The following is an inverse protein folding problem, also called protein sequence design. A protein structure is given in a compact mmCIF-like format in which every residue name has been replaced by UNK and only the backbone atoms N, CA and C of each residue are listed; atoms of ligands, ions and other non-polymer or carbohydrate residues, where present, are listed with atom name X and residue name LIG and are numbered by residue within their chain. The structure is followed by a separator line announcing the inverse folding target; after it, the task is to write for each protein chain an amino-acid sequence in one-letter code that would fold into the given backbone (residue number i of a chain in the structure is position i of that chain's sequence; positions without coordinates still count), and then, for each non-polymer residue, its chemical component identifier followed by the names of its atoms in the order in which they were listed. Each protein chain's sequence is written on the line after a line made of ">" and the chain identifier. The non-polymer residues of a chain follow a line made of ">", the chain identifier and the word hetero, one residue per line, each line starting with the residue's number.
data_IF_131076807570
#
_entry.id   IF_131076807570
#
_cell.length_a   1.000
_cell.length_b   1.000
_cell.length_c   1.000
_cell.angle_alpha   90.00
_cell.angle_beta   90.00
_cell.angle_gamma   90.00
#
_symmetry.space_group_name_H-M   'P 1'
#
loop_
_entity.id
_entity.type
_entity.pdbx_description
1 polymer ?
#
# COMPACT_ATOMS: atom_id res chain seq x y z
N UNK A 1 -20.63 -55.54 -23.27
CA UNK A 1 -19.97 -55.18 -21.96
C UNK A 1 -19.52 -54.15 -22.43
N UNK A 2 -18.34 -54.30 -22.68
CA UNK A 2 -17.14 -53.20 -23.18
C UNK A 2 -17.43 -51.89 -23.28
N UNK A 3 -18.64 -51.79 -24.43
CA UNK A 3 -19.18 -50.79 -24.87
C UNK A 3 -19.86 -49.85 -23.78
N UNK A 4 -20.54 -50.65 -22.91
CA UNK A 4 -21.41 -50.22 -21.58
C UNK A 4 -20.32 -49.06 -20.99
N UNK A 5 -19.34 -49.56 -20.15
CA UNK A 5 -18.49 -49.35 -19.41
C UNK A 5 -17.79 -48.19 -19.94
N UNK A 6 -17.65 -48.13 -21.57
CA UNK A 6 -16.98 -47.14 -21.76
C UNK A 6 -17.69 -45.80 -21.81
N UNK A 7 -18.83 -46.24 -22.50
CA UNK A 7 -20.04 -45.08 -22.66
C UNK A 7 -20.11 -44.24 -21.09
N UNK A 8 -20.26 -45.07 -20.49
CA UNK A 8 -20.17 -44.54 -18.42
C UNK A 8 -18.93 -44.33 -18.44
N UNK A 9 -17.65 -44.39 -18.72
CA UNK A 9 -16.94 -43.88 -18.38
C UNK A 9 -16.28 -42.38 -19.24
N UNK A 10 -16.82 -42.16 -20.35
CA UNK A 10 -16.80 -41.15 -20.79
C UNK A 10 -18.07 -39.80 -20.45
N UNK A 11 -19.44 -40.52 -20.11
CA UNK A 11 -20.38 -39.87 -19.60
C UNK A 11 -20.54 -39.32 -18.39
N UNK A 12 -19.88 -37.91 -17.99
CA UNK A 12 -19.90 -37.66 -16.29
C UNK A 12 -21.11 -37.28 -16.04
N UNK A 13 -21.79 -37.54 -15.03
CA UNK A 13 -23.29 -36.90 -14.40
C UNK A 13 -23.01 -35.24 -14.62
N UNK A 14 -24.77 -35.14 -15.00
CA UNK A 14 -24.77 -34.37 -15.10
C UNK A 14 -24.01 -33.23 -13.88
N UNK A 15 -24.68 -33.32 -12.81
CA UNK A 15 -24.41 -32.62 -12.06
C UNK A 15 -22.65 -32.45 -11.40
N UNK A 16 -22.46 -33.35 -11.69
CA UNK A 16 -20.61 -33.34 -11.64
C UNK A 16 -20.08 -32.31 -12.63
N UNK A 17 -20.66 -32.28 -13.57
CA UNK A 17 -20.16 -31.51 -14.45
C UNK A 17 -20.33 -30.11 -14.01
N UNK A 18 -21.36 -29.82 -13.53
CA UNK A 18 -21.98 -28.32 -12.95
C UNK A 18 -20.91 -27.89 -11.59
N UNK A 19 -20.74 -29.32 -10.86
CA UNK A 19 -19.87 -29.11 -9.72
C UNK A 19 -18.53 -28.26 -10.02
N UNK A 20 -17.75 -28.93 -11.12
CA UNK A 20 -16.38 -28.83 -11.80
C UNK A 20 -16.76 -27.27 -12.40
N UNK A 21 -18.13 -26.81 -13.03
CA UNK A 21 -17.71 -25.80 -13.72
C UNK A 21 -17.78 -24.46 -12.21
N UNK A 22 -18.61 -25.04 -11.37
CA UNK A 22 -18.44 -23.98 -10.64
C UNK A 22 -17.04 -24.12 -9.67
N UNK A 23 -16.63 -25.10 -9.55
CA UNK A 23 -15.07 -24.75 -8.98
C UNK A 23 -14.24 -24.44 -9.66
N UNK A 24 -14.04 -24.33 -10.77
CA UNK A 24 -13.38 -23.68 -11.80
C UNK A 24 -13.16 -22.34 -11.73
N UNK A 25 -14.47 -21.56 -11.81
CA UNK A 25 -15.07 -20.47 -11.35
C UNK A 25 -14.70 -19.29 -10.26
N UNK A 26 -14.93 -20.44 -8.99
CA UNK A 26 -14.28 -20.19 -7.75
C UNK A 26 -13.12 -19.97 -7.46
N UNK A 27 -12.09 -20.58 -8.47
CA UNK A 27 -10.76 -20.91 -8.13
C UNK A 27 -10.20 -19.50 -9.35
N UNK A 28 -10.93 -19.08 -10.22
CA UNK A 28 -10.42 -18.17 -11.10
C UNK A 28 -11.07 -16.81 -10.48
N UNK A 29 -12.28 -16.92 -9.45
CA UNK A 29 -12.42 -15.21 -8.50
C UNK A 29 -11.37 -15.49 -7.44
N UNK A 30 -11.34 -16.59 -6.52
CA UNK A 30 -9.96 -16.49 -6.36
C UNK A 30 -8.52 -15.74 -6.39
N UNK A 31 -8.21 -16.09 -7.38
CA UNK A 31 -7.18 -15.62 -8.06
C UNK A 31 -7.03 -13.94 -8.65
N UNK A 32 -8.10 -14.04 -9.05
CA UNK A 32 -8.45 -12.23 -9.41
C UNK A 32 -7.96 -11.74 -8.16
N UNK A 33 -8.94 -12.32 -6.84
CA UNK A 33 -8.97 -11.35 -5.71
C UNK A 33 -7.62 -11.06 -5.51
N UNK A 34 -7.04 -11.97 -5.22
CA UNK A 34 -5.38 -12.51 -4.75
C UNK A 34 -4.48 -11.54 -5.72
N UNK A 35 -4.47 -11.85 -6.97
CA UNK A 35 -4.44 -9.91 -7.97
C UNK A 35 -4.55 -8.50 -6.87
N UNK A 36 -5.93 -8.66 -7.41
CA UNK A 36 -6.45 -7.35 -6.53
C UNK A 36 -5.27 -6.95 -5.25
N UNK A 37 -5.64 -7.64 -4.44
CA UNK A 37 -4.78 -7.84 -3.15
C UNK A 37 -3.62 -7.69 -3.02
N UNK A 38 -2.86 -7.71 -4.18
CA UNK A 38 -1.36 -8.01 -4.18
C UNK A 38 -0.97 -6.92 -4.27
N UNK A 39 -2.15 -6.12 -5.36
CA UNK A 39 -1.83 -4.59 -6.31
C UNK A 39 -1.68 -3.65 -5.38
N UNK A 40 -2.85 -3.78 -4.49
CA UNK A 40 -3.08 -2.82 -3.54
C UNK A 40 -2.39 -2.75 -2.47
N UNK A 41 -2.18 -3.70 -2.27
CA UNK A 41 -1.15 -3.69 -0.78
C UNK A 41 0.33 -3.10 -2.09
N UNK A 42 1.19 -3.24 -3.04
CA UNK A 42 1.76 -2.56 -3.24
C UNK A 42 1.63 -1.23 -3.64
N UNK A 43 0.37 -1.07 -3.76
CA UNK A 43 -0.06 0.45 -3.45
C UNK A 43 0.46 1.08 -2.34
N UNK A 44 -0.54 0.89 -1.01
CA UNK A 44 -0.39 1.06 0.12
C UNK A 44 1.01 1.26 0.53
N UNK A 45 1.84 0.08 -0.08
CA UNK A 45 3.11 0.34 0.52
C UNK A 45 4.30 1.28 0.03
N UNK A 46 3.70 1.55 -1.19
CA UNK A 46 4.06 2.97 -1.97
C UNK A 46 4.05 4.15 -1.20
N UNK A 47 2.70 4.22 -1.09
CA UNK A 47 1.70 5.29 -0.47
C UNK A 47 2.44 5.55 0.72
N UNK A 48 3.05 4.95 1.32
CA UNK A 48 3.10 4.52 3.07
C UNK A 48 4.94 5.20 3.05
N UNK A 49 5.25 4.78 1.86
CA UNK A 49 6.99 4.86 1.69
C UNK A 49 6.95 6.62 1.49
N UNK A 50 5.75 6.92 0.50
CA UNK A 50 5.99 8.16 -0.07
C UNK A 50 5.55 9.28 0.96
N UNK A 51 4.74 8.61 2.23
CA UNK A 51 4.27 9.37 3.45
C UNK A 51 5.32 9.31 4.50
N UNK A 52 6.20 8.64 4.77
CA UNK A 52 7.34 8.37 5.44
C UNK A 52 8.35 9.81 4.76
N UNK A 53 8.61 9.66 3.50
CA UNK A 53 9.77 10.75 3.18
C UNK A 53 9.03 12.05 3.19
N UNK A 54 8.34 12.01 3.06
CA UNK A 54 7.60 13.39 3.09
C UNK A 54 7.76 14.06 4.21
N UNK A 55 7.13 12.95 5.06
CA UNK A 55 7.21 13.42 7.30
C UNK A 55 8.52 13.40 7.33
N UNK A 56 9.54 12.68 6.89
CA UNK A 56 11.34 13.50 7.37
C UNK A 56 11.44 14.69 6.61
N UNK A 57 11.03 15.24 5.53
CA UNK A 57 11.43 16.16 5.23
C UNK A 57 10.70 17.42 5.87
N UNK A 58 9.63 17.06 6.21
CA UNK A 58 8.71 17.88 7.09
C UNK A 58 9.37 18.49 8.53
N UNK A 59 10.03 17.33 8.92
CA UNK A 59 10.46 17.37 10.03
C UNK A 59 11.44 17.99 10.02
N UNK A 60 12.64 17.74 8.91
CA UNK A 60 13.78 18.27 8.33
C UNK A 60 13.45 20.14 8.40
N UNK A 61 12.46 20.69 7.74
CA UNK A 61 11.87 21.98 7.30
C UNK A 61 11.41 22.81 8.65
N UNK A 62 11.01 21.62 9.37
CA UNK A 62 10.42 22.61 10.99
C UNK A 62 11.84 22.55 12.03
N UNK A 63 12.73 21.31 11.92
CA UNK A 63 13.69 22.20 12.59
C UNK A 63 14.70 23.34 11.95
N UNK A 64 15.06 23.52 10.38
CA UNK A 64 15.53 24.72 10.54
C UNK A 64 14.69 25.78 10.26
N UNK A 65 13.53 25.71 10.16
CA UNK A 65 13.15 26.71 10.52
C UNK A 65 13.21 27.18 12.24
N UNK A 66 13.24 26.36 13.44
CA UNK A 66 13.23 26.59 14.66
C UNK A 66 14.92 27.03 14.96
N UNK A 67 15.69 26.77 13.74
CA UNK A 67 16.98 27.22 14.05
C UNK A 67 17.26 28.61 12.96
N UNK A 68 16.48 29.09 12.48
CA UNK A 68 16.32 30.55 11.69
C UNK A 68 15.62 31.36 12.97
N UNK A 69 14.77 30.66 13.21
CA UNK A 69 13.52 31.61 14.58
C UNK A 69 15.04 31.53 15.52
N UNK A 70 15.67 30.95 15.96
CA UNK A 70 17.19 30.97 17.10
C UNK A 70 17.85 32.08 17.28
N UNK A 71 18.00 31.87 15.67
CA UNK A 71 19.05 32.91 15.05
C UNK A 71 18.46 34.50 14.91
N UNK A 72 17.69 34.20 14.70
CA UNK A 72 16.61 35.76 14.50
C UNK A 72 16.70 36.04 15.72
N UNK A 73 16.13 35.39 16.86
CA UNK A 73 15.88 35.77 18.29
C UNK A 73 17.38 36.04 18.69
N UNK A 74 18.20 35.58 18.56
CA UNK A 74 19.73 36.10 19.29
C UNK A 74 20.40 37.41 18.53
N UNK A 75 20.14 37.37 17.41
CA UNK A 75 20.40 38.73 16.75
C UNK A 75 19.63 40.09 17.47
N UNK A 76 18.35 40.03 17.40
CA UNK A 76 17.42 40.76 18.73
C UNK A 76 17.97 40.93 19.74
N UNK A 77 18.25 40.42 20.17
CA UNK A 77 18.69 40.36 21.55
C UNK A 77 19.96 41.28 21.58
N UNK A 78 20.92 40.70 20.92
CA UNK A 78 22.66 41.24 20.87
C UNK A 78 21.78 42.75 19.81
N UNK A 79 21.23 43.12 19.32
CA UNK A 79 20.91 44.66 19.08
C UNK A 79 20.37 45.25 20.13
N UNK A 80 19.04 44.87 20.80
CA UNK A 80 18.55 45.26 22.14
C UNK A 80 19.63 45.76 23.27
N UNK A 81 20.79 44.99 23.46
CA UNK A 81 22.12 44.87 24.51
C UNK A 81 23.00 45.55 23.45
N UNK A 82 22.77 46.06 22.97
CA UNK A 82 23.79 47.28 21.80
C UNK A 82 23.23 48.38 22.34
N UNK A 83 21.78 48.59 21.94
CA UNK A 83 21.04 50.15 22.41
C UNK A 83 21.08 50.36 23.76
N UNK A 84 21.11 49.43 24.71
CA UNK A 84 21.43 49.85 26.02
C UNK A 84 22.61 50.09 26.60
N UNK A 85 23.50 50.17 25.65
CA UNK A 85 25.08 50.21 26.04
C UNK A 85 25.44 51.74 25.70
N UNK A 86 24.74 52.14 24.52
CA UNK A 86 24.85 53.35 24.45
C UNK A 86 24.25 54.34 24.90
#
# INVERSE_FOLDING_TARGET
>A
MNIFKRKNENIKNPKVVELEGRLENEQMLREQLIGLLKDRTEIVTNVCSALEKKNAEIMRLRQRERDLLDVIYEDQINTMRSEDYE
#
